data_IF_783648085128
#
_entry.id   IF_783648085128
#
_cell.length_a   1.000
_cell.length_b   1.000
_cell.length_c   1.000
_cell.angle_alpha   90.00
_cell.angle_beta   90.00
_cell.angle_gamma   90.00
#
_symmetry.space_group_name_H-M   'P 1'
#
loop_
_entity.id
_entity.type
_entity.pdbx_description
1 polymer ?
#
# COMPACT_ATOMS: atom_id res chain seq x y z
N UNK A 1 -9.64 14.91 45.47
CA UNK A 1 -10.80 15.67 44.84
C UNK A 1 -10.33 16.83 43.70
N UNK A 2 -10.67 16.17 42.94
CA UNK A 2 -11.16 16.52 41.18
C UNK A 2 -10.24 16.76 40.40
N UNK A 3 -10.04 16.75 39.26
CA UNK A 3 -11.13 16.86 38.16
C UNK A 3 -10.10 15.99 36.94
N UNK A 4 -11.51 15.37 35.81
CA UNK A 4 -11.11 14.88 34.28
C UNK A 4 -9.94 14.12 34.10
N UNK A 5 -10.38 12.86 33.46
CA UNK A 5 -11.86 12.79 33.08
C UNK A 5 -11.80 13.78 31.67
N UNK A 6 -11.10 13.43 30.58
CA UNK A 6 -11.28 14.12 29.33
C UNK A 6 -9.74 14.15 28.80
N UNK A 7 -10.23 13.54 27.30
CA UNK A 7 -9.15 13.19 26.24
C UNK A 7 -8.17 12.29 25.88
N UNK A 8 -8.00 11.42 25.31
CA UNK A 8 -8.68 10.48 23.94
C UNK A 8 -8.51 11.82 23.06
N UNK A 9 -7.70 11.78 22.17
CA UNK A 9 -7.67 12.68 21.02
C UNK A 9 -6.14 13.16 20.85
N UNK A 10 -5.19 12.76 20.88
CA UNK A 10 -4.03 13.24 19.45
C UNK A 10 -3.37 11.99 18.90
N UNK A 11 -4.02 11.34 17.74
CA UNK A 11 -4.88 12.10 16.41
C UNK A 11 -4.75 13.75 16.18
N UNK A 12 -3.75 14.01 16.15
CA UNK A 12 -3.69 15.10 15.13
C UNK A 12 -2.61 14.18 14.16
N UNK A 13 -3.12 13.97 12.85
CA UNK A 13 -3.60 14.94 11.31
C UNK A 13 -2.35 16.20 11.78
N UNK A 14 -1.34 15.58 11.79
CA UNK A 14 0.07 16.41 10.81
C UNK A 14 -0.04 15.69 9.39
N UNK A 15 -1.18 16.48 8.82
CA UNK A 15 -1.48 16.53 7.49
C UNK A 15 -0.49 17.92 6.74
N UNK A 16 0.39 17.78 6.43
CA UNK A 16 1.00 18.71 5.82
C UNK A 16 2.22 18.47 5.29
N UNK A 17 3.06 18.66 4.37
CA UNK A 17 3.70 18.92 3.50
C UNK A 17 5.53 18.73 3.46
N UNK A 18 6.20 18.14 3.29
CA UNK A 18 7.34 18.53 3.17
C UNK A 18 8.32 17.69 3.54
N UNK A 19 8.88 16.90 2.31
CA UNK A 19 9.99 15.71 2.85
C UNK A 19 10.21 14.46 3.67
N UNK A 20 10.39 13.37 3.33
CA UNK A 20 11.85 12.65 3.67
C UNK A 20 11.21 11.39 4.31
N UNK A 21 10.14 10.52 4.74
CA UNK A 21 10.12 9.41 4.58
C UNK A 21 10.41 8.37 3.72
N UNK A 22 10.98 8.22 3.87
CA UNK A 22 12.25 7.17 2.57
C UNK A 22 10.61 6.02 2.35
N UNK A 23 10.57 5.92 0.85
CA UNK A 23 9.81 4.66 1.29
C UNK A 23 10.48 3.46 1.57
N UNK A 24 10.22 1.94 2.37
CA UNK A 24 10.77 0.94 2.70
C UNK A 24 10.43 0.18 1.83
N UNK A 25 10.86 0.17 0.63
CA UNK A 25 10.39 -0.95 -0.35
C UNK A 25 10.82 -2.34 -0.23
N UNK A 26 11.69 -2.52 0.60
CA UNK A 26 12.14 -3.90 1.09
C UNK A 26 10.81 -4.13 1.69
N UNK A 27 10.15 -3.65 3.03
CA UNK A 27 8.69 -4.12 3.59
C UNK A 27 7.85 -4.23 3.06
N UNK A 28 7.85 -3.13 1.45
CA UNK A 28 6.75 -3.12 0.12
C UNK A 28 6.32 -4.84 -0.32
N UNK A 29 7.75 -4.83 -0.60
CA UNK A 29 7.71 -6.37 -1.05
C UNK A 29 7.67 -7.42 -0.48
N UNK A 30 8.07 -7.43 1.12
CA UNK A 30 7.61 -8.65 1.62
C UNK A 30 5.84 -8.72 1.88
N UNK A 31 5.99 -7.21 2.43
CA UNK A 31 4.30 -7.11 3.13
C UNK A 31 3.50 -7.63 1.42
N UNK A 32 3.84 -7.49 0.29
CA UNK A 32 3.12 -7.96 -0.57
C UNK A 32 3.21 -9.33 -0.83
N UNK A 33 4.30 -9.94 -0.72
CA UNK A 33 4.42 -11.88 -0.85
C UNK A 33 3.58 -12.32 0.53
N UNK A 34 3.99 -11.93 1.20
CA UNK A 34 2.94 -12.44 2.48
C UNK A 34 1.49 -12.17 2.22
N UNK A 35 0.90 -10.94 1.76
CA UNK A 35 -0.66 -10.54 1.41
C UNK A 35 -0.99 -12.16 0.27
N UNK A 36 0.25 -12.32 -0.75
CA UNK A 36 -0.23 -13.09 -1.73
C UNK A 36 0.05 -14.51 -0.65
N UNK A 37 0.52 -14.76 -0.36
CA UNK A 37 0.68 -16.24 0.34
C UNK A 37 -0.58 -16.32 1.29
N UNK A 38 -0.67 -15.27 2.70
CA UNK A 38 -2.06 -15.34 3.04
C UNK A 38 -3.51 -15.85 2.05
N UNK A 39 -3.56 -15.45 1.00
CA UNK A 39 -4.77 -15.00 -0.19
C UNK A 39 -4.54 -16.53 -0.55
N UNK A 40 -3.52 -17.70 -0.86
CA UNK A 40 -3.05 -18.81 -1.49
C UNK A 40 -3.43 -20.19 -0.57
N UNK A 41 -3.36 -19.54 0.75
CA UNK A 41 -3.94 -20.43 2.47
C UNK A 41 -5.03 -19.94 2.37
N UNK A 42 -5.98 -19.28 2.28
CA UNK A 42 -7.29 -19.00 2.27
C UNK A 42 -7.57 -18.30 3.55
N UNK A 43 -6.15 -18.02 4.08
CA UNK A 43 -6.31 -17.03 5.12
C UNK A 43 -7.14 -15.53 5.01
N UNK A 44 -8.16 -15.24 4.39
CA UNK A 44 -8.80 -13.87 3.98
C UNK A 44 -8.46 -13.22 5.04
N UNK A 45 -8.88 -13.02 6.53
CA UNK A 45 -8.59 -12.57 7.52
C UNK A 45 -7.12 -11.48 7.58
N UNK A 46 -6.05 -12.74 7.56
CA UNK A 46 -4.59 -12.25 7.82
C UNK A 46 -4.43 -11.18 6.29
N UNK A 47 -4.35 -11.95 5.46
CA UNK A 47 -4.24 -11.18 4.19
C UNK A 47 -4.72 -9.38 4.03
N UNK A 48 -6.14 -9.59 4.95
CA UNK A 48 -6.99 -8.34 4.86
C UNK A 48 -5.73 -7.39 5.39
N UNK A 49 -5.45 -7.84 6.99
CA UNK A 49 -4.09 -6.89 7.39
C UNK A 49 -3.23 -6.70 7.41
N UNK A 50 -1.99 -7.78 6.79
CA UNK A 50 -1.38 -7.32 5.96
C UNK A 50 -1.06 -6.39 4.72
N UNK A 51 -2.83 -6.31 3.69
CA UNK A 51 -2.52 -5.33 2.74
C UNK A 51 -2.36 -4.18 3.34
N UNK A 52 -2.85 -3.91 4.36
CA UNK A 52 -3.19 -2.36 4.61
C UNK A 52 -1.46 -1.02 5.16
N UNK A 53 -0.78 -2.09 5.01
CA UNK A 53 0.86 -1.62 5.24
C UNK A 53 0.77 -1.16 3.56
N UNK A 54 1.01 -1.81 2.69
CA UNK A 54 1.16 -2.03 1.42
C UNK A 54 0.25 -1.06 0.18
N UNK A 55 -0.89 -1.21 0.89
CA UNK A 55 -2.37 0.07 0.11
C UNK A 55 -1.54 1.31 0.85
N UNK A 56 -1.01 1.73 1.76
CA UNK A 56 -0.84 3.31 2.17
C UNK A 56 0.28 3.75 1.72
N UNK A 57 1.36 2.57 0.94
CA UNK A 57 2.99 3.01 0.33
C UNK A 57 2.25 3.43 -1.27
N UNK A 58 1.27 2.46 -1.62
CA UNK A 58 0.58 2.96 -3.39
C UNK A 58 0.37 3.91 -3.18
N UNK A 59 -0.74 4.21 -2.14
CA UNK A 59 -1.32 5.59 -2.10
C UNK A 59 -0.76 7.00 -2.11
N UNK A 60 0.95 6.15 -1.34
CA UNK A 60 1.48 7.58 -1.49
C UNK A 60 2.49 7.65 -2.79
N UNK A 61 2.83 6.74 -3.40
CA UNK A 61 3.41 6.78 -4.84
C UNK A 61 2.49 6.72 -5.76
N UNK A 62 1.48 6.81 -5.68
CA UNK A 62 0.54 6.81 -6.67
C UNK A 62 0.54 8.27 -7.71
N UNK A 63 0.35 9.51 -6.51
CA UNK A 63 0.10 11.08 -7.26
C UNK A 63 1.67 11.49 -8.27
N UNK A 64 2.47 11.03 -7.88
CA UNK A 64 4.10 11.08 -8.37
C UNK A 64 4.01 10.28 -9.57
N UNK A 65 3.85 8.71 -9.11
CA UNK A 65 3.52 8.19 -10.40
C UNK A 65 2.57 8.52 -11.74
N UNK A 66 1.16 9.01 -11.31
CA UNK A 66 0.02 9.53 -12.04
C UNK A 66 0.83 10.95 -13.27
N UNK A 67 1.75 11.90 -12.20
CA UNK A 67 2.39 12.88 -13.01
C UNK A 67 3.34 12.45 -14.07
N UNK A 68 4.40 11.62 -13.80
CA UNK A 68 4.71 10.79 -15.11
C UNK A 68 4.20 10.36 -16.42
N UNK A 69 2.80 10.08 -15.97
CA UNK A 69 1.91 10.01 -17.15
C UNK A 69 1.97 8.51 -17.71
N UNK A 70 2.48 7.32 -16.63
CA UNK A 70 2.98 6.11 -17.53
C UNK A 70 1.90 5.29 -17.18
N UNK A 71 1.68 4.41 -18.39
CA UNK A 71 1.31 3.09 -18.24
C UNK A 71 1.10 2.10 -16.88
N UNK A 72 2.64 2.20 -16.47
CA UNK A 72 2.77 1.65 -14.81
C UNK A 72 1.50 2.20 -14.07
N UNK A 73 1.55 3.91 -13.83
CA UNK A 73 0.29 4.20 -12.86
C UNK A 73 -1.03 3.46 -13.24
N UNK A 74 -1.16 3.28 -14.42
CA UNK A 74 -2.71 2.46 -14.54
C UNK A 74 -2.76 1.14 -14.07
N UNK A 75 -1.70 0.29 -14.56
CA UNK A 75 -1.64 -0.74 -14.41
C UNK A 75 -1.06 -1.18 -12.81
N UNK A 76 -0.52 -0.15 -11.75
CA UNK A 76 -0.69 -0.32 -10.10
C UNK A 76 -2.20 -0.13 -9.61
N UNK A 77 -2.70 1.32 -10.45
CA UNK A 77 -4.03 1.50 -9.86
C UNK A 77 -5.19 0.19 -10.14
N UNK A 78 -5.07 -0.48 -11.14
CA UNK A 78 -6.18 -1.59 -12.01
C UNK A 78 -5.77 -2.62 -10.40
N UNK A 79 -4.66 -2.87 -10.60
CA UNK A 79 -4.33 -4.25 -9.55
C UNK A 79 -4.50 -4.11 -8.24
N UNK A 80 -4.10 -2.71 -7.51
CA UNK A 80 -4.81 -2.21 -6.42
C UNK A 80 -6.30 -2.11 -6.51
N UNK A 81 -6.86 -1.51 -7.22
CA UNK A 81 -8.07 -1.90 -6.89
C UNK A 81 -9.12 -3.34 -7.39
N UNK A 82 -8.31 -4.46 -7.73
CA UNK A 82 -8.70 -5.97 -7.68
C UNK A 82 -8.52 -5.90 -6.26
N UNK A 83 -7.20 -5.89 -5.82
CA UNK A 83 -7.39 -5.99 -4.22
C UNK A 83 -8.21 -5.59 -3.46
N UNK A 84 -8.50 -4.53 -3.94
CA UNK A 84 -9.23 -3.91 -2.37
C UNK A 84 -10.66 -4.03 -2.77
N UNK A 85 -11.79 -4.17 -3.92
CA UNK A 85 -12.67 -4.31 -4.28
C UNK A 85 -12.93 -6.04 -4.04
N UNK A 86 -12.11 -6.69 -4.05
CA UNK A 86 -12.00 -8.31 -3.93
C UNK A 86 -12.33 -8.57 -2.18
N UNK A 87 -11.23 -7.58 -1.64
CA UNK A 87 -11.29 -7.47 -0.01
C UNK A 87 -12.75 -6.85 0.30
N UNK A 88 -13.29 -5.74 -0.51
CA UNK A 88 -14.58 -5.22 0.36
C UNK A 88 -15.92 -6.24 -0.41
N UNK A 89 -16.23 -6.80 -1.55
CA UNK A 89 -17.11 -7.75 -1.79
C UNK A 89 -17.03 -9.23 -1.51
N UNK A 90 -16.14 -9.99 -0.61
CA UNK A 90 -15.76 -11.36 -0.47
C UNK A 90 -15.29 -12.14 -1.75
N UNK A 91 -14.80 -11.23 -2.70
CA UNK A 91 -14.07 -11.90 -3.66
C UNK A 91 -12.73 -12.05 -4.17
N UNK A 92 -12.18 -12.94 -3.36
CA UNK A 92 -10.97 -13.04 -2.96
C UNK A 92 -10.16 -13.90 -4.01
N UNK A 93 -10.61 -14.36 -5.46
CA UNK A 93 -10.29 -15.16 -6.75
C UNK A 93 -9.76 -13.30 -6.90
N UNK A 94 -10.87 -12.26 -7.07
CA UNK A 94 -10.73 -11.14 -7.92
C UNK A 94 -9.17 -10.43 -7.17
N UNK A 95 -9.24 -10.18 -5.70
CA UNK A 95 -8.20 -10.20 -4.74
C UNK A 95 -6.98 -10.92 -5.03
N UNK A 96 -6.69 -11.99 -5.21
CA UNK A 96 -5.77 -13.36 -5.68
C UNK A 96 -5.24 -12.64 -6.61
N UNK A 97 -6.13 -12.23 -7.80
CA UNK A 97 -5.86 -11.50 -9.26
C UNK A 97 -4.65 -10.25 -9.06
N UNK A 98 -5.38 -9.33 -8.42
CA UNK A 98 -4.73 -8.57 -8.05
C UNK A 98 -3.22 -8.32 -7.56
N UNK A 99 -3.72 -9.65 -6.16
CA UNK A 99 -2.10 -9.73 -5.51
C UNK A 99 -1.02 -10.64 -6.07
N UNK A 100 -1.13 -11.22 -7.30
CA UNK A 100 -0.24 -11.87 -7.65
C UNK A 100 0.85 -11.20 -8.86
N UNK A 101 -0.20 -10.10 -9.01
CA UNK A 101 0.24 -9.16 -10.59
C UNK A 101 1.43 -7.96 -9.46
N UNK A 102 0.48 -7.27 -8.02
CA UNK A 102 1.53 -6.20 -7.61
C UNK A 102 3.21 -6.33 -7.52
N UNK A 103 3.41 -7.51 -6.87
CA UNK A 103 5.21 -7.86 -6.48
C UNK A 103 5.33 -7.01 -8.08
N UNK A 104 5.34 -7.69 -9.09
CA UNK A 104 6.20 -7.07 -10.37
C UNK A 104 5.90 -5.82 -10.87
N UNK A 105 4.74 -5.15 -10.58
CA UNK A 105 4.30 -4.10 -10.53
C UNK A 105 5.17 -2.78 -9.70
N UNK A 106 5.29 -3.39 -8.37
CA UNK A 106 5.81 -2.67 -7.29
C UNK A 106 7.37 -2.64 -7.47
N UNK A 107 7.91 -3.87 -8.35
CA UNK A 107 9.41 -3.11 -8.49
C UNK A 107 9.83 -2.42 -9.77
N UNK A 108 8.66 -2.54 -10.70
CA UNK A 108 8.79 -1.65 -11.62
C UNK A 108 8.25 -0.17 -11.11
N UNK A 109 8.15 0.09 -10.14
CA UNK A 109 7.70 1.26 -9.71
C UNK A 109 8.66 1.94 -8.53
N UNK A 110 9.23 1.06 -8.41
CA UNK A 110 10.56 1.22 -7.33
C UNK A 110 11.36 1.57 -8.42
N UNK A 111 11.93 0.73 -9.52
CA UNK A 111 13.07 1.44 -10.76
C UNK A 111 12.44 2.81 -11.36
N UNK A 112 11.46 3.35 -10.91
CA UNK A 112 11.29 4.33 -11.96
C UNK A 112 11.27 5.69 -10.77
N UNK A 113 11.03 5.15 -9.56
CA UNK A 113 10.58 6.42 -8.26
C UNK A 113 11.87 5.83 -7.25
N UNK A 114 12.47 4.89 -7.20
CA UNK A 114 13.55 4.55 -6.56
C UNK A 114 14.83 5.35 -6.37
N UNK A 115 15.09 5.99 -7.76
CA UNK A 115 16.42 6.94 -7.77
C UNK A 115 15.65 7.95 -7.23
N UNK A 116 14.81 8.36 -6.45
CA UNK A 116 14.71 9.30 -5.29
C UNK A 116 14.66 8.83 -3.98
N UNK A 117 15.03 7.85 -3.73
CA UNK A 117 16.28 7.27 -2.26
C UNK A 117 17.40 6.83 -2.28
N UNK A 118 18.47 7.93 -2.90
CA UNK A 118 19.08 7.98 -2.01
C UNK A 118 20.48 9.13 -2.61
N UNK A 119 20.25 9.98 -1.91
CA UNK A 119 21.64 11.30 -1.85
C UNK A 119 22.21 11.01 -0.97
N UNK A 120 23.60 11.02 -0.98
CA UNK A 120 24.18 11.32 0.12
C UNK A 120 24.03 13.06 0.87
#
# INVERSE_FOLDING_TARGET
MRRGLALLLFLAVGFLAGCGDAIDWNATHEGMEAVRQALDEGDYAKAKALWKPVDQVIHAVYPTLQKKNGPLARDMWHHMALVELGFMSGDWEKARQGAEALPSILKKVEAELGGMSAGP
#
